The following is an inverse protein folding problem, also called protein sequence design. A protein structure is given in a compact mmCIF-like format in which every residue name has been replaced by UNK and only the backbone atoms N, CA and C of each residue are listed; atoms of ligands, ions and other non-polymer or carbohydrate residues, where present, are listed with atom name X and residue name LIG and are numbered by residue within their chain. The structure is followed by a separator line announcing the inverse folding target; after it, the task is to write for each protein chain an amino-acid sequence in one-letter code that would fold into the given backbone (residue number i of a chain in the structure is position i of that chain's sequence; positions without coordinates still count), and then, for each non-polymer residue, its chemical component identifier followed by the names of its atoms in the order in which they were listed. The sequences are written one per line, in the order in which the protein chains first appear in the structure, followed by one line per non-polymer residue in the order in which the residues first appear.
data_IF_515565497279
#
_entry.id   IF_515565497279
#
_cell.length_a   1.000
_cell.length_b   1.000
_cell.length_c   1.000
_cell.angle_alpha   90.00
_cell.angle_beta   90.00
_cell.angle_gamma   90.00
#
_symmetry.space_group_name_H-M   'P 1'
#
loop_
_entity.id
_entity.type
_entity.pdbx_description
1 polymer ?
#
# COMPACT_ATOMS: atom_id res chain seq x y z
N UNK A 1 29.90 16.46 -20.69
CA UNK A 1 28.45 16.15 -20.67
C UNK A 1 28.53 15.87 -19.12
N UNK A 2 27.93 16.51 -18.61
CA UNK A 2 28.44 17.17 -16.88
C UNK A 2 27.30 15.81 -16.11
N UNK A 3 27.87 15.02 -15.63
CA UNK A 3 27.28 14.44 -14.63
C UNK A 3 25.78 14.87 -13.98
N UNK A 4 24.92 14.02 -14.08
CA UNK A 4 23.60 14.16 -13.67
C UNK A 4 23.89 13.80 -12.22
N UNK A 5 24.13 14.57 -11.78
CA UNK A 5 24.43 14.68 -9.73
C UNK A 5 23.08 13.79 -9.62
N UNK A 6 23.10 12.57 -8.98
CA UNK A 6 21.96 11.79 -8.49
C UNK A 6 21.43 12.81 -7.29
N UNK A 7 20.53 13.11 -7.07
CA UNK A 7 19.71 13.99 -6.41
C UNK A 7 19.58 13.49 -5.12
N UNK A 8 20.94 13.51 -4.09
CA UNK A 8 19.99 13.07 -2.99
C UNK A 8 19.53 13.55 -1.84
N UNK A 9 18.69 12.74 -0.84
CA UNK A 9 17.94 13.33 -0.10
C UNK A 9 17.84 12.35 1.03
N UNK A 10 17.20 12.65 2.54
CA UNK A 10 16.39 11.65 3.44
C UNK A 10 14.96 11.49 2.96
N UNK A 11 14.79 9.98 2.97
CA UNK A 11 13.47 10.17 2.74
C UNK A 11 13.36 8.59 3.90
N UNK A 12 12.03 8.53 3.87
CA UNK A 12 10.69 7.74 4.89
C UNK A 12 10.51 6.32 3.86
N UNK A 13 10.76 5.40 3.91
CA UNK A 13 10.42 4.44 3.02
C UNK A 13 9.31 3.48 3.32
N UNK A 14 8.06 3.28 3.31
CA UNK A 14 7.23 2.08 3.77
C UNK A 14 6.57 1.19 2.53
N UNK A 15 7.14 0.23 3.02
CA UNK A 15 7.14 -1.36 1.79
C UNK A 15 5.08 -2.23 2.88
N UNK A 16 4.66 -2.41 2.05
CA UNK A 16 3.56 -3.02 2.70
C UNK A 16 3.38 -4.14 1.29
N UNK A 17 3.08 -5.23 2.44
CA UNK A 17 2.50 -6.15 1.22
C UNK A 17 1.10 -7.02 1.87
N UNK A 18 0.48 -7.92 0.94
CA UNK A 18 -0.61 -8.78 1.19
C UNK A 18 -0.24 -9.85 1.96
N UNK A 19 -0.82 -10.09 3.14
CA UNK A 19 -0.82 -11.01 4.04
C UNK A 19 -1.65 -12.28 2.99
N UNK A 20 -0.79 -13.32 3.32
CA UNK A 20 -1.68 -14.69 2.40
C UNK A 20 -2.32 -14.38 0.67
N UNK A 21 -1.20 -13.47 0.39
CA UNK A 21 -1.94 -13.24 -1.19
C UNK A 21 -2.03 -14.87 -2.25
N UNK A 22 -1.23 -15.71 -1.79
CA UNK A 22 -0.56 -16.77 -2.73
C UNK A 22 -2.43 -17.94 -2.74
N UNK A 23 -2.67 -17.38 -0.88
CA UNK A 23 -3.94 -18.05 -0.57
C UNK A 23 -5.12 -17.57 -1.25
N UNK A 24 -4.97 -16.24 -1.34
CA UNK A 24 -6.11 -15.37 -1.56
C UNK A 24 -6.59 -15.82 -3.61
N UNK A 25 -5.52 -15.63 -4.01
CA UNK A 25 -5.34 -16.05 -5.57
C UNK A 25 -5.34 -17.48 -5.44
N UNK A 26 -5.40 -18.31 -4.83
CA UNK A 26 -5.72 -19.88 -5.12
C UNK A 26 -7.11 -20.20 -4.90
N UNK A 27 -7.99 -19.03 -3.95
CA UNK A 27 -9.20 -19.41 -3.91
C UNK A 27 -10.14 -18.57 -4.76
N UNK A 28 -9.81 -17.62 -5.06
CA UNK A 28 -10.18 -16.87 -6.04
C UNK A 28 -9.58 -15.71 -6.92
N UNK A 29 -8.85 -15.79 -8.08
CA UNK A 29 -8.04 -14.83 -8.80
C UNK A 29 -8.37 -13.36 -8.68
N UNK A 30 -9.60 -14.27 -9.97
CA UNK A 30 -10.23 -12.70 -10.23
C UNK A 30 -10.55 -11.45 -9.16
N UNK A 31 -11.48 -12.02 -8.10
CA UNK A 31 -11.92 -11.54 -7.26
C UNK A 31 -10.71 -11.02 -6.29
N UNK A 32 -9.88 -11.73 -6.09
CA UNK A 32 -8.58 -10.94 -5.13
C UNK A 32 -8.07 -9.86 -6.08
N UNK A 33 -7.83 -9.97 -7.71
CA UNK A 33 -7.54 -8.97 -7.97
C UNK A 33 -8.33 -7.64 -8.19
N UNK A 34 -9.58 -8.01 -8.84
CA UNK A 34 -10.73 -6.85 -8.48
C UNK A 34 -10.49 -6.13 -7.38
N UNK A 35 -10.26 -6.76 -5.77
CA UNK A 35 -10.35 -6.12 -4.81
C UNK A 35 -9.45 -5.53 -4.69
N UNK A 36 -7.87 -5.49 -5.16
CA UNK A 36 -6.81 -5.17 -4.79
C UNK A 36 -6.53 -4.10 -5.60
N UNK A 37 -7.38 -3.95 -6.64
CA UNK A 37 -6.98 -2.59 -7.53
C UNK A 37 -8.20 -1.92 -6.97
N UNK A 38 -9.29 -2.29 -6.29
CA UNK A 38 -10.16 -1.10 -5.47
C UNK A 38 -9.08 -0.40 -4.29
N UNK A 39 -9.31 -1.41 -3.79
CA UNK A 39 -8.28 -0.29 -2.17
C UNK A 39 -7.18 -0.06 -3.47
N UNK A 40 -6.40 -0.18 -3.64
CA UNK A 40 -4.95 0.63 -3.82
C UNK A 40 -5.67 1.96 -4.56
N UNK A 41 -7.09 1.90 -5.53
CA UNK A 41 -7.82 3.59 -5.24
C UNK A 41 -8.18 4.43 -4.36
N UNK A 42 -9.24 3.58 -3.72
CA UNK A 42 -9.73 3.82 -2.65
C UNK A 42 -8.98 4.20 -1.03
N UNK A 43 -8.39 3.45 -0.93
CA UNK A 43 -7.27 3.72 0.58
C UNK A 43 -6.39 4.03 0.36
N UNK A 44 -5.48 2.87 -0.20
CA UNK A 44 -3.85 3.27 -0.42
C UNK A 44 -3.74 5.26 -1.24
N UNK A 45 -4.22 5.18 -2.35
CA UNK A 45 -3.64 6.37 -3.09
C UNK A 45 -4.31 7.75 -2.08
N UNK A 46 -5.59 7.74 -2.16
CA UNK A 46 -5.71 8.74 -0.95
C UNK A 46 -4.88 9.18 0.52
N UNK A 47 -4.77 8.13 0.91
CA UNK A 47 -3.75 8.19 2.33
C UNK A 47 -1.87 8.74 1.76
N UNK A 48 -2.12 8.16 0.94
CA UNK A 48 -0.21 8.18 0.70
C UNK A 48 -0.47 9.84 -0.18
N UNK A 49 -1.05 10.30 -0.93
CA UNK A 49 -1.46 11.46 -1.28
C UNK A 49 -2.25 12.91 0.33
N UNK A 50 -2.99 12.34 1.03
CA UNK A 50 -2.88 13.19 2.12
C UNK A 50 -1.82 12.85 3.32
N UNK A 51 -1.03 12.03 2.94
CA UNK A 51 0.03 12.33 4.04
C UNK A 51 1.48 12.91 3.34
N UNK A 52 1.37 13.49 2.13
CA UNK A 52 2.04 14.10 1.21
C UNK A 52 3.22 13.02 1.27
N UNK A 53 2.69 11.66 0.73
CA UNK A 53 3.81 10.36 0.40
C UNK A 53 3.39 10.32 -1.54
N UNK A 54 4.43 9.30 -1.81
CA UNK A 54 4.38 8.89 -2.90
C UNK A 54 4.66 8.05 -3.41
N UNK A 55 3.85 7.20 -4.15
CA UNK A 55 4.30 5.50 -4.73
C UNK A 55 4.94 5.81 -5.60
N UNK A 56 6.27 4.82 -5.40
CA UNK A 56 7.28 4.84 -6.10
C UNK A 56 7.43 3.41 -7.07
N UNK A 57 6.70 2.44 -6.62
CA UNK A 57 6.32 1.49 -7.37
C UNK A 57 5.28 0.60 -6.81
N UNK A 58 4.75 -0.42 -7.49
CA UNK A 58 3.94 -1.32 -7.08
C UNK A 58 4.54 -2.47 -7.42
N UNK A 59 4.85 -3.66 -6.65
CA UNK A 59 5.18 -5.02 -7.61
C UNK A 59 3.96 -6.28 -6.99
N UNK A 60 3.57 -6.33 -7.70
CA UNK A 60 2.56 -7.45 -7.72
C UNK A 60 1.36 -6.23 -6.67
N UNK A 61 1.34 -7.88 -5.47
CA UNK A 61 0.52 -6.97 -3.96
C UNK A 61 1.20 -5.98 -3.15
N UNK A 62 2.51 -6.18 -3.32
CA UNK A 62 3.38 -5.03 -2.81
C UNK A 62 3.45 -3.36 -3.34
N UNK A 63 3.41 -2.90 -2.46
CA UNK A 63 3.82 -1.31 -2.71
C UNK A 63 5.01 -0.76 -1.65
N UNK A 64 5.29 0.09 -2.34
CA UNK A 64 6.63 0.72 -1.86
C UNK A 64 6.77 2.48 -2.18
N UNK A 65 6.14 2.74 -0.99
CA UNK A 65 5.74 4.63 -0.84
C UNK A 65 7.07 5.04 -0.31
N UNK A 66 7.20 6.20 -0.57
CA UNK A 66 7.93 7.38 -0.08
C UNK A 66 7.62 8.22 0.57
N UNK A 67 8.15 8.78 1.44
CA UNK A 67 7.80 10.03 2.31
C UNK A 67 9.04 10.86 2.88
N UNK A 68 8.58 12.20 2.69
CA UNK A 68 9.82 13.28 3.05
C UNK A 68 9.95 13.50 4.76
N UNK A 69 8.90 12.72 5.84
CA UNK A 69 8.61 12.42 7.01
C UNK A 69 8.59 11.35 7.16
N UNK A 70 9.29 10.84 8.13
CA UNK A 70 9.28 9.48 9.24
C UNK A 70 7.67 9.54 9.71
N UNK A 71 7.26 10.75 10.38
CA UNK A 71 5.92 10.67 11.40
C UNK A 71 4.85 10.81 10.00
N UNK A 72 4.98 11.54 8.79
CA UNK A 72 3.90 11.39 8.13
C UNK A 72 3.89 9.52 7.53
N UNK A 73 5.24 9.03 7.45
CA UNK A 73 5.20 7.87 6.89
C UNK A 73 4.70 6.63 8.18
N UNK A 74 4.76 7.37 9.46
CA UNK A 74 3.91 5.84 10.03
C UNK A 74 2.28 6.31 10.72
N UNK A 75 1.78 8.00 10.21
CA UNK A 75 0.36 8.46 10.27
C UNK A 75 -0.13 7.24 9.28
N UNK A 76 0.55 7.25 7.73
CA UNK A 76 0.11 6.86 6.86
C UNK A 76 -0.61 5.30 6.62
N UNK A 77 0.78 4.95 7.55
CA UNK A 77 0.50 3.30 7.69
C UNK A 77 -0.42 3.09 8.91
N UNK A 78 -0.64 3.84 9.72
CA UNK A 78 -1.84 3.71 10.93
C UNK A 78 -3.11 3.82 10.10
N UNK A 79 -3.28 4.42 9.54
CA UNK A 79 -4.56 5.04 8.85
C UNK A 79 -4.89 3.98 7.65
N UNK A 80 -3.70 3.67 6.95
CA UNK A 80 -3.78 2.56 6.27
C UNK A 80 -4.54 1.12 7.09
N UNK A 81 -3.87 0.84 7.80
CA UNK A 81 -4.31 -0.71 9.02
C UNK A 81 -5.61 -0.56 9.24
N UNK A 82 -6.29 1.06 9.68
CA UNK A 82 -7.26 1.23 10.24
C UNK A 82 -8.05 1.49 8.99
N UNK A 83 -7.84 2.11 8.31
CA UNK A 83 -8.97 1.79 6.21
C UNK A 83 -9.07 0.76 5.52
N UNK A 84 -8.28 -0.36 5.69
CA UNK A 84 -8.28 -1.60 5.40
C UNK A 84 -8.92 -2.47 6.29
N UNK A 85 -9.01 -2.28 7.50
CA UNK A 85 -10.00 -3.35 8.72
C UNK A 85 -11.24 -2.62 8.28
N UNK A 86 -11.65 -1.44 8.30
CA UNK A 86 -13.04 -0.74 7.92
C UNK A 86 -13.24 -1.86 6.35
N UNK A 87 -12.58 -1.80 5.60
CA UNK A 87 -12.58 -2.40 4.28
C UNK A 87 -13.60 -3.73 4.54
N UNK A 88 -12.60 -4.61 5.16
CA UNK A 88 -12.54 -6.10 5.43
C UNK A 88 -14.04 -6.32 6.81
N UNK A 89 -14.61 -5.48 6.87
CA UNK A 89 -16.13 -5.74 8.12
C UNK A 89 -17.14 -6.98 7.42
N UNK A 90 -17.25 -6.78 6.60
CA UNK A 90 -18.78 -7.43 5.32
C UNK A 90 -17.83 -8.61 5.36
N UNK A 91 -16.55 -8.52 5.18
CA UNK A 91 -15.73 -9.95 4.48
C UNK A 91 -15.58 -11.02 5.37
N UNK A 92 -15.51 -12.39 4.93
CA UNK A 92 -15.36 -13.40 5.48
C UNK A 92 -13.69 -13.28 5.82
N UNK A 93 -13.54 -14.01 6.91
CA UNK A 93 -11.97 -13.72 6.66
C UNK A 93 -10.86 -13.99 6.05
N UNK A 94 -11.10 -15.73 5.03
CA UNK A 94 -10.86 -16.05 4.20
C UNK A 94 -10.85 -14.95 2.82
N UNK A 95 -11.43 -14.00 2.83
CA UNK A 95 -11.26 -12.86 2.08
C UNK A 95 -10.64 -11.57 1.70
N UNK A 96 -10.30 -11.88 3.52
CA UNK A 96 -10.37 -9.94 3.93
C UNK A 96 -8.47 -9.87 3.35
N UNK A 97 -8.69 -8.77 3.01
CA UNK A 97 -7.18 -8.33 2.75
C UNK A 97 -6.17 -7.29 3.38
N UNK A 98 -5.18 -7.65 4.03
CA UNK A 98 -4.60 -6.88 5.05
C UNK A 98 -3.30 -7.20 4.56
N UNK A 99 -2.44 -5.55 5.01
CA UNK A 99 -1.66 -5.15 4.65
C UNK A 99 -0.86 -5.51 6.00
N UNK A 100 0.94 -5.49 5.78
CA UNK A 100 1.70 -5.71 6.29
C UNK A 100 3.13 -4.82 6.03
#
# INVERSE_FOLDING_TARGET
MADERAKRRLAAIAVADVVGYSRLMEADETGTLAALRERRKTVLEPIVRDHEGRIVKVMGDGALVEFASAVNAVKAALELQEKMAEANTLLSEDRRIVLR
#
